data_IF_597026970045
#
_entry.id   IF_597026970045
#
_cell.length_a   1.000
_cell.length_b   1.000
_cell.length_c   1.000
_cell.angle_alpha   90.00
_cell.angle_beta   90.00
_cell.angle_gamma   90.00
#
_symmetry.space_group_name_H-M   'P 1'
#
loop_
_entity.id
_entity.type
_entity.pdbx_description
1 polymer ?
#
# COMPACT_ATOMS: atom_id res chain seq x y z
N UNK A 1 -8.60 -35.35 -20.53
CA UNK A 1 -9.68 -34.49 -20.93
C UNK A 1 -9.23 -33.28 -19.55
N UNK A 2 -8.42 -32.16 -20.09
CA UNK A 2 -7.95 -31.62 -19.20
C UNK A 2 -9.37 -30.35 -19.13
N UNK A 3 -10.37 -30.62 -17.72
CA UNK A 3 -11.57 -29.33 -18.01
C UNK A 3 -10.90 -28.21 -17.11
N UNK A 4 -10.08 -27.36 -18.06
CA UNK A 4 -9.67 -25.94 -17.46
C UNK A 4 -11.32 -24.98 -17.71
N UNK A 5 -11.97 -24.95 -16.10
CA UNK A 5 -12.45 -23.64 -15.49
C UNK A 5 -11.90 -22.81 -15.87
N UNK A 6 -12.66 -21.60 -16.88
CA UNK A 6 -12.82 -20.67 -17.58
C UNK A 6 -12.57 -19.52 -16.44
N UNK A 7 -12.18 -18.52 -15.98
CA UNK A 7 -12.13 -17.63 -15.11
C UNK A 7 -13.15 -16.99 -15.57
N UNK A 8 -14.65 -17.07 -14.23
CA UNK A 8 -15.69 -16.13 -14.94
C UNK A 8 -15.49 -15.09 -14.33
N UNK A 9 -16.16 -14.30 -15.75
CA UNK A 9 -16.20 -12.85 -15.79
C UNK A 9 -16.62 -12.07 -14.23
N UNK A 10 -15.88 -11.36 -13.82
CA UNK A 10 -16.19 -11.15 -11.94
C UNK A 10 -16.88 -9.46 -12.25
N UNK A 11 -17.98 -9.82 -12.30
CA UNK A 11 -19.42 -8.49 -12.51
C UNK A 11 -18.64 -7.54 -11.78
N UNK A 12 -18.06 -6.04 -12.09
CA UNK A 12 -18.04 -5.07 -11.49
C UNK A 12 -19.19 -4.57 -10.79
N UNK A 13 -19.11 -4.17 -9.63
CA UNK A 13 -20.46 -3.39 -9.08
C UNK A 13 -20.52 -2.08 -9.59
N UNK A 14 -21.83 -1.48 -9.99
CA UNK A 14 -22.15 -0.36 -10.59
C UNK A 14 -21.43 0.82 -10.18
N UNK A 15 -21.21 1.37 -10.78
CA UNK A 15 -20.56 2.80 -10.77
C UNK A 15 -20.63 3.31 -9.46
N UNK A 16 -22.35 4.08 -9.19
CA UNK A 16 -22.85 4.16 -8.33
C UNK A 16 -22.61 3.29 -6.99
N UNK A 17 -22.43 2.54 -6.98
CA UNK A 17 -21.87 1.11 -5.31
C UNK A 17 -20.84 1.30 -5.17
N UNK A 18 -19.88 1.77 -5.90
CA UNK A 18 -18.23 2.14 -6.21
C UNK A 18 -18.34 3.18 -5.19
N UNK A 19 -18.67 4.32 -5.89
CA UNK A 19 -18.67 5.69 -5.45
C UNK A 19 -19.61 5.85 -3.92
N UNK A 20 -20.86 5.15 -3.48
CA UNK A 20 -21.38 4.70 -1.89
C UNK A 20 -19.99 3.50 -1.61
N UNK A 21 -19.32 3.44 -2.00
CA UNK A 21 -18.52 2.40 -0.50
C UNK A 21 -17.61 3.40 -0.28
N UNK A 22 -16.94 4.26 -1.35
CA UNK A 22 -16.07 5.33 -1.06
C UNK A 22 -16.64 6.59 -0.41
N UNK A 23 -17.83 6.99 -0.17
CA UNK A 23 -18.39 7.84 0.80
C UNK A 23 -18.51 7.20 1.62
N UNK A 24 -19.21 6.45 1.75
CA UNK A 24 -19.29 5.60 3.41
C UNK A 24 -18.06 5.15 4.15
N UNK A 25 -16.97 5.12 3.67
CA UNK A 25 -15.39 4.90 3.97
C UNK A 25 -15.45 5.52 4.41
N UNK A 26 -15.30 7.21 3.43
CA UNK A 26 -14.93 8.30 4.00
C UNK A 26 -15.33 8.91 5.45
N UNK A 27 -16.42 8.99 5.14
CA UNK A 27 -17.67 9.04 6.34
C UNK A 27 -17.25 8.56 7.55
N UNK A 28 -17.59 7.32 7.63
CA UNK A 28 -16.74 6.26 9.05
C UNK A 28 -15.32 6.47 8.93
N UNK A 29 -14.70 7.22 8.37
CA UNK A 29 -13.34 7.78 8.71
C UNK A 29 -12.99 8.99 8.97
N UNK A 30 -13.76 10.10 8.48
CA UNK A 30 -14.26 11.62 9.11
C UNK A 30 -15.05 11.51 10.57
N UNK A 31 -15.87 10.37 11.12
CA UNK A 31 -16.32 10.13 12.14
C UNK A 31 -14.97 9.66 12.84
N UNK A 32 -14.55 8.84 12.85
CA UNK A 32 -12.97 8.17 13.44
C UNK A 32 -12.04 9.78 13.51
N UNK A 33 -11.72 10.42 12.57
CA UNK A 33 -10.79 11.29 12.97
C UNK A 33 -11.50 12.03 13.96
N UNK A 34 -12.63 12.66 14.14
CA UNK A 34 -12.90 13.08 14.80
C UNK A 34 -12.79 13.16 16.35
N UNK A 35 -12.70 11.35 16.49
CA UNK A 35 -11.71 11.04 18.27
C UNK A 35 -10.50 11.21 18.29
N UNK A 36 -9.67 11.56 17.20
CA UNK A 36 -8.03 12.16 17.39
C UNK A 36 -8.11 13.21 18.13
N UNK A 37 -7.03 13.26 18.86
CA UNK A 37 -6.72 14.43 20.12
C UNK A 37 -6.41 15.75 18.95
N UNK A 38 -6.62 16.54 19.28
CA UNK A 38 -6.09 17.85 18.31
C UNK A 38 -4.50 17.68 17.95
N UNK A 39 -3.78 17.45 18.95
CA UNK A 39 -2.53 17.51 18.78
C UNK A 39 -1.96 16.53 17.28
N UNK A 40 -2.70 15.20 16.89
CA UNK A 40 -2.43 14.51 15.95
C UNK A 40 -3.64 14.61 14.80
N UNK A 41 -3.99 15.63 14.11
CA UNK A 41 -5.15 15.29 13.14
C UNK A 41 -4.61 14.26 12.31
N UNK A 42 -5.24 13.30 12.17
CA UNK A 42 -5.02 11.72 10.30
C UNK A 42 -6.01 12.59 10.16
N UNK A 43 -5.35 12.88 8.73
CA UNK A 43 -6.88 13.08 7.54
C UNK A 43 -7.57 11.64 7.57
N UNK A 44 -8.20 11.94 7.46
CA UNK A 44 -9.53 10.73 6.78
C UNK A 44 -9.37 10.28 5.78
N UNK A 45 -8.71 10.18 4.91
CA UNK A 45 -8.47 9.74 3.85
C UNK A 45 -7.71 8.53 3.74
N UNK A 46 -6.59 9.00 5.00
CA UNK A 46 -5.26 7.92 5.22
C UNK A 46 -6.11 7.26 6.16
N UNK A 47 -7.22 7.51 6.83
CA UNK A 47 -7.47 6.23 7.64
C UNK A 47 -8.80 5.54 6.62
N UNK A 48 -9.57 6.33 5.99
CA UNK A 48 -10.07 5.49 4.88
C UNK A 48 -9.49 4.42 4.40
N UNK A 49 -7.93 4.68 3.66
CA UNK A 49 -7.44 3.97 3.17
C UNK A 49 -7.30 1.96 4.26
N UNK A 50 -6.76 2.71 5.68
CA UNK A 50 -6.57 1.71 6.38
C UNK A 50 -7.73 0.69 6.25
N UNK A 51 -9.04 1.64 6.72
CA UNK A 51 -10.20 1.11 6.64
C UNK A 51 -10.36 0.63 5.94
N UNK A 52 -10.66 1.03 4.21
CA UNK A 52 -10.75 0.06 3.08
C UNK A 52 -9.81 -0.92 3.51
N UNK A 53 -8.27 -1.44 3.54
CA UNK A 53 -7.78 -1.99 3.42
C UNK A 53 -8.02 -2.94 4.29
N UNK A 54 -8.50 -3.07 6.03
CA UNK A 54 -9.29 -4.00 6.42
C UNK A 54 -10.41 -5.12 6.06
N UNK A 55 -11.23 -4.27 5.21
CA UNK A 55 -12.69 -4.51 4.71
C UNK A 55 -12.30 -5.34 3.74
N UNK A 56 -10.85 -5.24 2.71
CA UNK A 56 -10.28 -6.09 1.82
C UNK A 56 -9.66 -7.03 2.35
N UNK A 57 -8.83 -7.18 3.21
CA UNK A 57 -8.36 -8.32 3.88
C UNK A 57 -9.92 -9.04 4.64
N UNK A 58 -10.55 -8.59 5.27
CA UNK A 58 -11.16 -9.40 5.83
C UNK A 58 -12.53 -9.92 4.52
N UNK A 59 -12.36 -10.10 3.36
CA UNK A 59 -13.19 -10.10 2.43
C UNK A 59 -14.60 -9.60 1.92
N UNK A 60 -14.64 -8.80 3.02
CA UNK A 60 -15.83 -8.35 3.28
C UNK A 60 -16.26 -7.51 1.65
N UNK A 61 -15.51 -6.57 1.54
CA UNK A 61 -15.56 -5.57 0.00
C UNK A 61 -14.44 -6.35 -0.57
N UNK A 62 -14.89 -6.58 -2.03
CA UNK A 62 -13.73 -7.45 -3.10
C UNK A 62 -12.99 -6.32 -3.64
N UNK A 63 -11.95 -6.20 -4.09
CA UNK A 63 -11.21 -5.43 -4.93
C UNK A 63 -12.03 -4.96 -6.45
N UNK A 64 -12.34 -6.00 -7.12
CA UNK A 64 -12.86 -5.36 -8.08
C UNK A 64 -14.37 -4.16 -7.74
N UNK A 65 -14.54 -4.06 -6.91
CA UNK A 65 -15.88 -3.58 -6.59
C UNK A 65 -15.45 -1.81 -6.70
N UNK A 66 -14.19 -1.55 -6.13
CA UNK A 66 -13.67 -0.14 -6.42
C UNK A 66 -12.63 0.05 -6.95
N UNK A 67 -11.94 -0.98 -7.79
CA UNK A 67 -10.89 -0.44 -8.61
C UNK A 67 -11.14 0.45 -9.48
N UNK A 68 -12.46 0.05 -10.41
CA UNK A 68 -13.11 0.91 -11.80
C UNK A 68 -12.68 2.86 -11.22
N UNK A 69 -13.71 2.78 -10.25
CA UNK A 69 -13.56 4.28 -9.45
C UNK A 69 -12.32 4.82 -9.24
N UNK A 70 -11.46 4.14 -8.31
CA UNK A 70 -10.18 4.52 -8.29
C UNK A 70 -9.07 4.51 -8.95
N UNK A 71 -9.59 3.72 -10.19
CA UNK A 71 -8.37 3.97 -11.69
C UNK A 71 -8.94 5.08 -11.97
N UNK A 72 -10.22 5.26 -12.21
CA UNK A 72 -10.70 6.67 -13.08
C UNK A 72 -10.11 7.87 -12.07
N UNK A 73 -10.37 8.07 -11.30
CA UNK A 73 -9.43 8.99 -9.73
C UNK A 73 -8.47 9.33 -10.36
N UNK A 74 -7.32 7.82 -10.13
CA UNK A 74 -6.53 8.54 -10.07
C UNK A 74 -5.90 8.86 -11.83
N UNK A 75 -6.81 8.63 -13.02
CA UNK A 75 -6.50 9.35 -14.50
C UNK A 75 -6.47 11.09 -13.99
N UNK A 76 -7.77 11.01 -13.04
CA UNK A 76 -7.86 12.65 -13.36
C UNK A 76 -7.17 13.06 -12.40
N UNK A 77 -5.81 12.82 -11.83
CA UNK A 77 -4.70 13.72 -11.14
C UNK A 77 -4.17 14.49 -11.21
N UNK A 78 -3.56 14.19 -12.61
CA UNK A 78 -2.87 14.95 -13.90
C UNK A 78 -3.38 15.77 -13.83
N UNK A 79 -4.77 16.33 -14.15
CA UNK A 79 -5.69 17.65 -14.93
C UNK A 79 -5.99 18.07 -13.46
N UNK A 80 -6.11 17.49 -12.42
CA UNK A 80 -6.05 18.52 -11.09
C UNK A 80 -5.01 19.17 -10.95
N UNK A 81 -4.39 18.75 -11.10
CA UNK A 81 -2.53 19.16 -11.16
C UNK A 81 -2.08 20.66 -12.09
N UNK A 82 -2.70 20.64 -12.74
CA UNK A 82 -2.79 21.46 -14.00
C UNK A 82 -3.49 23.18 -13.60
N UNK A 83 -4.31 23.09 -13.33
CA UNK A 83 -4.88 24.37 -12.31
C UNK A 83 -3.79 24.61 -11.34
N UNK A 84 -3.87 23.69 -10.28
CA UNK A 84 -2.89 23.84 -9.23
C UNK A 84 -1.71 24.21 -9.59
N UNK A 85 -1.04 23.82 -11.08
CA UNK A 85 0.75 24.58 -11.45
C UNK A 85 0.57 25.82 -12.15
N UNK A 86 -0.74 26.33 -12.99
CA UNK A 86 -0.95 27.21 -13.57
C UNK A 86 -1.16 28.50 -12.45
N UNK A 87 -1.90 28.62 -11.22
CA UNK A 87 -1.94 29.43 -10.37
C UNK A 87 -1.05 29.69 -10.10
N UNK A 88 0.22 28.58 -9.26
CA UNK A 88 1.80 28.93 -9.37
C UNK A 88 2.55 29.80 -9.75
N UNK A 89 2.67 29.04 -11.33
CA UNK A 89 2.80 30.16 -12.75
C UNK A 89 2.43 31.13 -12.55
N UNK A 90 1.29 31.87 -12.35
CA UNK A 90 1.01 33.25 -12.76
C UNK A 90 1.49 34.01 -11.32
N UNK A 91 2.08 33.38 -10.15
CA UNK A 91 2.94 34.22 -9.25
C UNK A 91 4.73 34.19 -9.18
N UNK A 92 5.00 33.81 -10.58
CA UNK A 92 6.07 33.69 -10.71
C UNK A 92 7.54 34.43 -9.93
N UNK A 93 7.11 36.15 -9.36
CA UNK A 93 7.68 36.79 -8.61
C UNK A 93 8.38 36.03 -7.46
N UNK A 94 7.28 35.98 -6.67
CA UNK A 94 7.24 35.25 -5.65
C UNK A 94 7.88 34.01 -5.24
N UNK A 95 7.61 33.51 -6.54
CA UNK A 95 8.45 31.58 -6.89
C UNK A 95 10.10 32.48 -7.09
N UNK A 96 10.48 33.58 -7.30
CA UNK A 96 11.69 33.72 -8.12
C UNK A 96 12.73 33.58 -6.64
N UNK A 97 12.15 34.80 -5.58
CA UNK A 97 12.59 35.08 -4.37
C UNK A 97 13.00 33.99 -3.70
N UNK A 98 11.89 32.97 -3.40
CA UNK A 98 12.02 31.94 -2.21
C UNK A 98 12.14 30.69 -2.86
N UNK A 99 12.41 30.59 -4.34
CA UNK A 99 12.12 29.62 -5.52
C UNK A 99 13.80 28.57 -5.18
N UNK A 100 14.27 29.04 -4.82
CA UNK A 100 16.08 28.59 -4.59
C UNK A 100 15.77 27.84 -3.32
N UNK A 101 14.92 28.39 -2.11
CA UNK A 101 14.44 27.73 -0.70
C UNK A 101 14.00 26.31 -0.90
N UNK A 102 12.75 26.86 -1.79
CA UNK A 102 12.09 25.89 -2.15
C UNK A 102 12.89 24.42 -2.55
N UNK A 103 13.20 24.72 -3.64
CA UNK A 103 14.39 23.24 -4.23
C UNK A 103 15.36 22.78 -3.42
N UNK A 104 15.78 23.47 -2.31
CA UNK A 104 17.12 23.01 -1.38
C UNK A 104 15.92 22.12 -0.22
N UNK A 105 15.02 22.15 -0.28
CA UNK A 105 14.16 22.12 0.86
C UNK A 105 13.01 20.85 0.26
N UNK A 106 13.19 20.63 -0.49
CA UNK A 106 12.80 19.31 -1.87
C UNK A 106 13.82 18.29 -1.58
N UNK A 107 14.61 18.83 -2.37
CA UNK A 107 16.47 17.80 -2.18
C UNK A 107 16.22 17.09 -0.61
N UNK A 108 16.49 18.09 0.03
CA UNK A 108 17.08 18.19 1.76
C UNK A 108 16.00 16.80 2.06
N UNK A 109 14.19 17.24 1.59
CA UNK A 109 13.20 16.49 2.25
C UNK A 109 13.41 15.00 1.51
N UNK A 110 13.82 14.83 0.22
CA UNK A 110 13.94 13.70 -0.26
C UNK A 110 14.97 12.65 -0.02
N UNK A 111 16.32 13.30 0.17
CA UNK A 111 16.88 12.61 0.79
C UNK A 111 16.74 12.07 2.12
N UNK A 112 16.37 12.67 3.26
CA UNK A 112 16.05 12.65 4.96
C UNK A 112 15.04 11.21 4.41
N UNK A 113 13.88 11.67 3.64
CA UNK A 113 12.79 10.49 3.17
C UNK A 113 13.26 9.08 3.06
N UNK A 114 14.22 9.01 1.80
CA UNK A 114 14.70 7.66 1.19
C UNK A 114 15.58 7.56 2.62
N UNK A 115 16.55 8.03 3.06
CA UNK A 115 17.20 7.26 4.31
C UNK A 115 16.30 6.97 5.28
N UNK A 116 15.12 7.31 5.67
CA UNK A 116 14.05 6.58 6.41
C UNK A 116 13.56 5.67 6.04
N UNK A 117 13.28 5.66 4.67
CA UNK A 117 12.45 4.51 4.10
C UNK A 117 13.67 3.25 4.04
N UNK A 118 15.10 3.60 4.11
CA UNK A 118 15.83 2.50 3.62
C UNK A 118 16.54 2.20 5.41
N UNK A 119 16.09 2.95 6.18
CA UNK A 119 16.63 2.13 7.25
C UNK A 119 15.18 1.98 8.08
N UNK A 120 14.32 2.29 7.50
CA UNK A 120 12.90 1.10 8.26
C UNK A 120 12.57 0.01 7.63
N UNK A 121 12.95 -0.50 6.32
CA UNK A 121 13.01 -1.37 5.27
C UNK A 121 14.36 -2.46 5.56
N UNK A 122 15.69 -1.62 6.36
CA UNK A 122 16.72 -2.51 7.06
C UNK A 122 15.72 -3.34 8.64
N UNK A 123 15.24 -2.17 8.73
CA UNK A 123 14.73 -2.29 10.29
C UNK A 123 13.59 -3.56 10.42
N UNK A 124 12.91 -3.52 9.18
CA UNK A 124 11.94 -4.88 8.84
C UNK A 124 12.73 -6.06 8.26
N UNK A 125 14.02 -5.54 7.87
CA UNK A 125 13.78 -7.24 6.98
C UNK A 125 15.05 -7.64 8.51
N UNK A 126 15.71 -6.63 9.07
CA UNK A 126 16.65 -7.61 10.21
C UNK A 126 14.65 -7.98 11.16
N UNK A 127 14.22 -7.76 11.45
CA UNK A 127 12.93 -8.22 12.93
C UNK A 127 12.42 -9.27 11.54
N UNK A 128 12.65 -9.92 10.52
CA UNK A 128 11.96 -10.33 9.48
C UNK A 128 12.94 -11.47 9.49
N UNK A 129 14.24 -11.43 9.39
CA UNK A 129 15.17 -12.23 9.74
C UNK A 129 15.16 -12.80 11.20
N UNK A 130 15.20 -12.00 11.93
CA UNK A 130 14.96 -12.72 13.47
C UNK A 130 13.91 -13.46 13.71
N UNK A 131 12.84 -13.21 13.09
CA UNK A 131 11.65 -14.23 13.30
C UNK A 131 11.53 -15.22 12.28
N UNK A 132 12.43 -15.41 11.55
CA UNK A 132 13.05 -16.51 10.28
C UNK A 132 13.97 -17.50 11.05
N UNK A 133 14.61 -16.78 11.85
CA UNK A 133 15.22 -16.94 12.72
C UNK A 133 15.39 -18.65 13.81
N UNK A 134 14.06 -17.98 14.41
CA UNK A 134 12.97 -18.23 15.39
C UNK A 134 12.11 -19.41 14.37
N UNK A 135 12.11 -19.08 13.44
CA UNK A 135 11.16 -20.25 12.35
C UNK A 135 12.66 -20.93 11.93
N UNK A 136 13.40 -21.23 11.97
CA UNK A 136 14.72 -21.72 11.12
C UNK A 136 14.26 -23.15 11.24
N UNK A 137 13.38 -23.75 10.33
CA UNK A 137 13.15 -25.63 10.21
C UNK A 137 14.23 -26.28 10.54
N UNK A 138 14.08 -27.08 11.66
CA UNK A 138 14.90 -28.38 11.51
C UNK A 138 14.67 -29.59 11.05
N UNK A 139 13.75 -29.24 9.83
CA UNK A 139 13.17 -30.30 9.18
C UNK A 139 13.94 -30.61 7.97
N UNK A 140 14.41 -30.19 7.16
CA UNK A 140 15.44 -30.31 5.84
C UNK A 140 16.80 -31.10 5.99
N UNK A 141 16.49 -30.92 7.43
CA UNK A 141 18.39 -32.17 7.61
C UNK A 141 17.59 -33.28 8.54
N UNK A 142 16.60 -33.58 8.48
CA UNK A 142 16.42 -34.77 8.99
C UNK A 142 15.96 -35.34 8.03
N UNK A 143 15.16 -34.73 6.96
CA UNK A 143 14.48 -35.49 5.79
C UNK A 143 15.90 -36.64 5.18
N UNK A 144 16.93 -35.32 4.74
CA UNK A 144 17.97 -35.97 3.62
C UNK A 144 18.87 -36.71 4.78
N UNK A 145 19.12 -37.03 5.83
CA UNK A 145 19.95 -38.27 6.67
C UNK A 145 19.27 -39.65 6.21
N UNK A 146 17.59 -39.34 6.65
CA UNK A 146 16.63 -40.76 6.48
C UNK A 146 16.86 -41.48 5.41
N UNK A 147 16.62 -40.62 3.97
CA UNK A 147 16.95 -40.83 2.80
C UNK A 147 18.43 -41.45 2.52
N UNK A 148 18.80 -40.79 3.10
CA UNK A 148 20.46 -41.56 2.86
C UNK A 148 20.44 -42.50 3.42
N UNK A 149 20.34 -42.66 5.15
CA UNK A 149 19.92 -44.06 5.48
C UNK A 149 19.07 -44.88 4.78
N UNK A 150 18.12 -44.74 4.75
CA UNK A 150 17.19 -45.70 2.94
C UNK A 150 18.15 -46.36 2.20
N UNK A 151 18.74 -45.08 1.37
CA UNK A 151 19.31 -45.59 0.34
C UNK A 151 20.37 -46.47 0.86
N UNK A 152 20.76 -46.34 1.48
CA UNK A 152 22.39 -47.44 2.19
C UNK A 152 21.70 -48.31 2.82
N UNK A 153 20.64 -49.03 2.99
CA UNK A 153 20.14 -50.05 3.41
C UNK A 153 19.73 -51.14 2.17
N UNK A 154 19.11 -50.25 1.14
CA UNK A 154 18.19 -50.96 -0.32
C UNK A 154 19.47 -51.24 -0.91
N UNK A 155 20.85 -50.62 -0.58
CA UNK A 155 21.90 -51.46 -1.54
C UNK A 155 22.82 -52.53 -1.11
N UNK A 156 22.60 -53.14 0.24
CA UNK A 156 23.19 -53.94 1.19
C UNK A 156 22.17 -55.06 0.64
#
# INVERSE_FOLDING_TARGET
MSNKKKPTPKRAAPLLVQFGIYTAILFVSNGISSFFPIGFPVPAPVIGLILLYLLLTLNIVKLEWISSVGTFLISIIGFLFVPSGISLAANLKIMQQQGSKLILVIILSTIILLVVTTYTAKLLIWGHRWLIKKYHQPSLKTDLTTVMNFESKERD
#
